data_IF_946413500582
#
_entry.id   IF_946413500582
#
_cell.length_a   1.000
_cell.length_b   1.000
_cell.length_c   1.000
_cell.angle_alpha   90.00
_cell.angle_beta   90.00
_cell.angle_gamma   90.00
#
_symmetry.space_group_name_H-M   'P 1'
#
loop_
_entity.id
_entity.type
_entity.pdbx_description
1 polymer ?
#
# COMPACT_ATOMS: atom_id res chain seq x y z
N UNK A 1 -8.01 -15.55 -5.32
CA UNK A 1 -7.78 -14.55 -4.84
C UNK A 1 -7.92 -14.82 -3.46
N UNK A 2 -6.96 -14.22 -2.13
CA UNK A 2 -7.78 -14.25 -1.05
C UNK A 2 -8.71 -13.49 -0.94
N UNK A 3 -9.84 -13.53 0.08
CA UNK A 3 -10.62 -12.69 0.02
C UNK A 3 -10.49 -11.30 0.88
N UNK A 4 -9.48 -11.44 2.00
CA UNK A 4 -9.01 -10.42 2.39
C UNK A 4 -8.75 -9.59 2.27
N UNK A 5 -9.14 -8.14 2.57
CA UNK A 5 -8.60 -7.03 1.66
C UNK A 5 -7.62 -6.42 2.89
N UNK A 6 -8.24 -6.27 4.35
CA UNK A 6 -7.63 -5.76 5.48
C UNK A 6 -7.59 -6.24 6.51
N UNK A 7 -6.63 -6.29 7.50
CA UNK A 7 -6.38 -6.51 8.59
C UNK A 7 -6.04 -5.82 10.14
N UNK A 8 -6.44 -6.20 10.68
CA UNK A 8 -6.23 -5.07 11.76
C UNK A 8 -5.82 -6.02 13.44
N UNK A 9 -5.00 -5.82 13.55
CA UNK A 9 -4.04 -6.30 14.73
C UNK A 9 -4.69 -5.57 16.29
N UNK A 10 -5.66 -6.28 17.15
CA UNK A 10 -5.90 -4.81 18.29
C UNK A 10 -4.63 -5.41 19.64
N UNK A 11 -4.30 -6.94 18.98
CA UNK A 11 -3.44 -7.28 20.64
C UNK A 11 -2.29 -8.30 19.79
N UNK A 12 -1.38 -8.23 20.18
CA UNK A 12 -0.28 -9.55 20.52
C UNK A 12 0.61 -9.81 21.94
N UNK A 13 0.51 -11.00 21.35
CA UNK A 13 0.96 -12.13 22.92
C UNK A 13 1.90 -12.69 22.32
N UNK A 14 3.39 -13.00 22.87
CA UNK A 14 4.68 -13.86 22.57
C UNK A 14 4.34 -14.53 23.67
N UNK A 15 4.33 -16.00 22.67
CA UNK A 15 3.83 -17.59 23.51
C UNK A 15 5.30 -18.34 23.83
N UNK A 16 6.02 -17.90 22.75
CA UNK A 16 7.47 -18.16 22.93
C UNK A 16 8.40 -17.79 22.45
N UNK A 17 9.54 -17.39 22.56
CA UNK A 17 10.60 -16.96 21.85
C UNK A 17 10.61 -16.68 20.39
N UNK A 18 10.83 -15.78 20.24
CA UNK A 18 9.99 -14.89 18.31
C UNK A 18 9.03 -16.09 18.20
N UNK A 19 8.04 -16.62 18.79
CA UNK A 19 6.61 -16.50 18.46
C UNK A 19 5.30 -15.91 18.94
N UNK A 20 4.61 -15.19 18.18
CA UNK A 20 3.48 -14.64 18.62
C UNK A 20 1.96 -15.04 18.57
N UNK A 21 1.15 -14.62 18.85
CA UNK A 21 -0.03 -14.80 19.03
C UNK A 21 -0.85 -13.42 18.63
N UNK A 22 -1.27 -13.08 17.50
CA UNK A 22 -2.18 -11.92 17.15
C UNK A 22 -3.92 -11.60 17.79
N UNK A 23 -4.57 -11.04 18.08
CA UNK A 23 -5.48 -11.04 18.23
C UNK A 23 -6.36 -9.94 17.14
N UNK A 24 -6.52 -10.51 16.03
CA UNK A 24 -7.16 -9.76 14.79
C UNK A 24 -8.53 -10.30 14.55
N UNK A 25 -8.86 -8.86 13.19
CA UNK A 25 -10.30 -8.57 13.36
C UNK A 25 -9.86 -8.56 11.56
N UNK A 26 -10.42 -9.57 10.75
CA UNK A 26 -10.58 -9.53 9.02
C UNK A 26 -11.37 -8.72 8.28
N UNK A 27 -11.09 -8.34 7.09
CA UNK A 27 -12.38 -8.03 6.34
C UNK A 27 -11.96 -8.13 5.26
N UNK A 28 -13.06 -8.26 4.57
CA UNK A 28 -13.34 -8.61 2.95
C UNK A 28 -14.93 -7.67 2.38
N UNK A 29 -14.74 -7.87 0.92
CA UNK A 29 -15.41 -6.98 0.27
C UNK A 29 -16.95 -7.93 -0.26
N UNK A 30 -18.07 -7.84 -0.12
CA UNK A 30 -19.19 -8.74 -0.44
C UNK A 30 -19.24 -8.78 -2.16
N UNK A 31 -18.48 -7.86 -3.10
CA UNK A 31 -18.78 -8.10 -4.18
C UNK A 31 -16.61 -7.45 -4.68
N UNK A 32 -16.45 -7.91 -5.69
CA UNK A 32 -15.26 -7.97 -6.33
C UNK A 32 -15.28 -7.15 -7.43
N UNK A 33 -15.98 -6.48 -8.18
CA UNK A 33 -15.73 -5.53 -9.01
C UNK A 33 -14.30 -4.80 -9.03
N UNK A 34 -14.54 -3.71 -7.87
CA UNK A 34 -13.15 -3.37 -7.40
C UNK A 34 -11.79 -3.90 -7.65
N UNK A 35 -12.16 -5.26 -6.91
CA UNK A 35 -10.64 -5.94 -6.88
C UNK A 35 -10.55 -6.23 -8.47
N UNK A 36 -11.46 -7.13 -9.28
CA UNK A 36 -11.28 -7.39 -10.49
C UNK A 36 -10.72 -6.43 -11.51
N UNK A 37 -11.14 -5.04 -11.71
CA UNK A 37 -11.05 -3.85 -11.97
C UNK A 37 -9.51 -3.24 -11.80
N UNK A 38 -8.90 -3.56 -10.40
CA UNK A 38 -7.80 -3.23 -9.67
C UNK A 38 -6.49 -4.22 -10.05
N UNK A 39 -7.30 -5.47 -10.44
CA UNK A 39 -6.19 -6.83 -10.82
C UNK A 39 -6.19 -6.68 -12.84
N UNK A 40 -6.75 -6.02 -12.93
CA UNK A 40 -6.97 -5.97 -14.67
C UNK A 40 -5.81 -4.58 -14.85
N UNK A 41 -5.96 -3.54 -13.90
CA UNK A 41 -5.11 -2.29 -14.20
C UNK A 41 -3.79 -2.79 -13.80
N UNK A 42 -3.58 -3.69 -13.00
CA UNK A 42 -1.95 -4.27 -12.78
C UNK A 42 -1.49 -5.06 -13.74
N UNK A 43 -2.19 -6.17 -14.47
CA UNK A 43 -1.49 -7.02 -15.90
C UNK A 43 -1.59 -5.59 -17.07
N UNK A 44 -2.41 -4.84 -17.11
CA UNK A 44 -2.08 -3.37 -18.25
C UNK A 44 -1.00 -2.69 -18.40
N UNK A 45 -0.69 -2.46 -16.71
CA UNK A 45 0.38 -1.73 -16.14
C UNK A 45 1.97 -2.49 -16.74
N UNK A 46 2.00 -3.46 -16.58
CA UNK A 46 2.68 -4.21 -16.83
C UNK A 46 3.30 -4.64 -18.40
N UNK A 47 2.68 -4.81 -19.07
CA UNK A 47 2.78 -4.77 -20.57
C UNK A 47 2.47 -3.22 -21.33
N UNK A 48 1.84 -2.60 -20.84
CA UNK A 48 1.55 -1.42 -21.51
C UNK A 48 2.32 -0.14 -21.04
N UNK A 49 2.89 0.22 -21.42
CA UNK A 49 4.33 1.59 -21.45
C UNK A 49 3.10 2.92 -21.81
N UNK A 50 1.74 2.83 -22.08
CA UNK A 50 0.90 4.29 -22.29
C UNK A 50 -0.51 3.32 -21.22
N UNK A 51 -0.20 2.98 -20.03
CA UNK A 51 -0.93 2.88 -18.81
C UNK A 51 -1.70 4.36 -18.59
N UNK A 52 -3.07 4.10 -18.73
CA UNK A 52 -3.68 5.01 -17.83
C UNK A 52 -3.39 5.23 -16.49
N UNK A 53 -3.14 4.75 -15.91
CA UNK A 53 -2.46 5.13 -14.09
C UNK A 53 -1.28 6.02 -14.69
N UNK A 54 0.16 5.90 -15.78
CA UNK A 54 1.21 6.62 -15.69
C UNK A 54 0.59 8.08 -16.06
N UNK A 55 -0.69 7.68 -17.38
CA UNK A 55 -0.87 8.86 -17.55
C UNK A 55 -1.59 9.96 -16.86
N UNK A 56 -2.16 9.43 -15.93
CA UNK A 56 -3.26 9.97 -14.59
C UNK A 56 -1.85 10.68 -13.66
N UNK A 57 -0.99 9.90 -13.44
CA UNK A 57 -0.06 10.39 -12.59
C UNK A 57 0.29 11.79 -13.10
N UNK A 58 0.90 11.61 -14.52
CA UNK A 58 1.62 12.78 -15.15
C UNK A 58 0.57 13.90 -15.79
N UNK A 59 -0.79 14.10 -15.52
CA UNK A 59 -1.46 14.85 -15.69
C UNK A 59 -1.95 15.45 -14.16
N UNK A 60 -1.66 14.69 -13.10
CA UNK A 60 -1.85 14.98 -11.66
C UNK A 60 -0.96 15.62 -11.45
N UNK A 61 0.69 15.30 -11.63
CA UNK A 61 1.33 16.17 -11.26
C UNK A 61 1.89 17.49 -12.00
N UNK A 62 1.03 17.56 -13.50
CA UNK A 62 1.23 19.05 -14.52
C UNK A 62 -0.22 19.59 -13.35
N UNK A 63 -1.41 19.41 -13.20
CA UNK A 63 -2.20 19.86 -12.40
C UNK A 63 -1.69 20.57 -10.82
N UNK A 64 -0.79 20.15 -10.01
CA UNK A 64 -0.88 20.23 -8.86
C UNK A 64 0.57 21.05 -8.73
N UNK A 65 1.53 21.41 -10.20
CA UNK A 65 2.75 22.46 -9.84
C UNK A 65 2.29 23.89 -9.89
N UNK A 66 0.59 24.04 -10.26
CA UNK A 66 0.55 25.46 -10.33
C UNK A 66 0.18 26.04 -8.58
N UNK A 67 -0.34 24.98 -7.66
CA UNK A 67 -1.16 25.16 -6.62
C UNK A 67 -1.11 24.61 -5.30
N UNK A 68 0.45 24.18 -4.93
CA UNK A 68 0.36 23.58 -3.93
C UNK A 68 1.54 23.74 -2.55
N UNK A 69 1.22 23.79 -1.64
CA UNK A 69 2.15 23.65 -0.61
C UNK A 69 3.59 22.87 -0.45
N UNK A 70 2.77 21.32 -0.98
CA UNK A 70 3.76 20.49 -1.24
C UNK A 70 4.20 19.95 -2.50
N UNK A 71 5.41 19.53 -2.02
CA UNK A 71 6.09 18.77 -3.30
C UNK A 71 5.61 17.45 -4.03
N UNK A 72 4.62 17.39 -4.47
CA UNK A 72 4.39 16.42 -5.19
C UNK A 72 5.41 15.50 -6.23
N UNK A 73 6.67 16.07 -6.91
CA UNK A 73 7.55 15.37 -7.68
C UNK A 73 8.48 14.59 -7.00
N UNK A 74 8.30 13.04 -7.88
CA UNK A 74 9.56 11.79 -6.69
C UNK A 74 10.49 12.71 -6.40
N UNK A 75 10.44 12.08 -5.37
CA UNK A 75 11.88 12.37 -4.04
C UNK A 75 13.06 11.45 -5.43
N UNK A 76 14.44 12.51 -5.15
CA UNK A 76 15.52 11.75 -5.73
C UNK A 76 15.92 10.29 -5.32
N UNK A 77 16.58 9.98 -5.96
CA UNK A 77 16.67 8.11 -6.18
C UNK A 77 17.49 8.20 -4.81
N UNK A 78 18.68 9.06 -4.18
CA UNK A 78 19.20 9.00 -3.35
C UNK A 78 18.59 9.14 -1.73
N UNK A 79 17.13 9.54 -1.80
CA UNK A 79 16.14 9.38 -0.96
C UNK A 79 15.54 8.02 -0.64
N UNK A 80 15.57 7.51 -1.22
CA UNK A 80 15.25 5.73 -1.48
C UNK A 80 16.22 5.24 -0.26
N UNK A 81 15.73 4.83 1.03
CA UNK A 81 16.72 4.03 1.74
C UNK A 81 15.91 2.89 2.48
N UNK A 82 16.63 1.89 2.29
CA UNK A 82 16.33 0.73 3.34
C UNK A 82 16.67 0.37 4.53
N UNK A 83 16.10 0.20 5.85
CA UNK A 83 17.22 0.06 6.64
C UNK A 83 16.73 -1.51 7.05
N UNK A 84 17.16 -2.04 8.30
CA UNK A 84 17.12 -3.29 9.18
C UNK A 84 17.42 -2.95 10.30
N UNK A 85 16.87 -3.50 11.36
CA UNK A 85 17.10 -3.23 13.13
C UNK A 85 18.21 -4.67 13.01
N UNK A 86 19.17 -4.05 13.53
CA UNK A 86 20.49 -5.13 14.37
C UNK A 86 19.91 -4.93 15.74
N UNK A 87 19.55 -5.96 16.67
CA UNK A 87 19.00 -5.75 18.00
C UNK A 87 18.26 -4.89 18.24
N UNK A 88 18.16 -4.16 19.36
CA UNK A 88 16.98 -3.22 19.92
C UNK A 88 17.00 -1.92 19.63
N UNK A 89 17.98 -1.27 19.10
CA UNK A 89 18.36 0.14 18.79
C UNK A 89 19.02 0.45 17.64
N UNK A 90 19.34 -0.29 17.13
CA UNK A 90 20.78 -0.12 15.91
C UNK A 90 19.97 -0.10 15.03
N UNK A 91 19.62 0.37 13.66
CA UNK A 91 19.54 0.38 12.48
C UNK A 91 20.69 0.51 11.46
N UNK A 92 20.69 -0.54 10.65
CA UNK A 92 21.93 -0.08 9.46
C UNK A 92 20.92 -0.03 8.41
N UNK A 93 21.74 0.79 7.54
CA UNK A 93 21.27 1.03 5.97
C UNK A 93 21.78 -0.20 4.56
N UNK A 94 20.57 -0.62 4.36
CA UNK A 94 20.89 -1.85 3.40
C UNK A 94 20.98 -1.45 2.11
N UNK A 95 21.34 -2.36 1.08
CA UNK A 95 20.92 -2.22 -0.54
C UNK A 95 19.40 -2.63 -0.45
N UNK A 96 18.98 -2.68 -1.17
CA UNK A 96 17.53 -2.84 -1.70
C UNK A 96 17.92 -4.43 -2.34
N UNK A 97 16.72 -5.21 -2.25
CA UNK A 97 16.98 -6.33 -3.00
C UNK A 97 16.87 -5.82 -4.66
N UNK A 98 17.69 -6.85 -5.22
CA UNK A 98 18.05 -6.46 -6.87
C UNK A 98 17.05 -7.11 -6.87
N UNK A 99 16.37 -6.91 -8.48
CA UNK A 99 14.93 -7.35 -9.12
C UNK A 99 15.59 -8.66 -9.55
N UNK A 100 14.81 -9.94 -9.38
CA UNK A 100 15.03 -10.74 -10.13
C UNK A 100 15.28 -10.53 -11.45
N UNK A 101 15.84 -11.45 -12.64
CA UNK A 101 15.92 -11.78 -13.66
C UNK A 101 14.45 -11.87 -14.44
N UNK A 102 13.65 -12.53 -14.03
CA UNK A 102 12.38 -12.13 -14.57
C UNK A 102 11.71 -11.39 -14.14
N UNK A 103 11.60 -10.39 -13.51
CA UNK A 103 11.08 -9.20 -13.23
C UNK A 103 11.30 -7.96 -14.37
N UNK A 104 11.14 -8.25 -15.76
CA UNK A 104 11.24 -7.56 -16.91
C UNK A 104 10.22 -6.38 -17.26
N UNK A 105 9.30 -6.38 -16.01
CA UNK A 105 8.29 -5.48 -16.36
C UNK A 105 8.36 -4.29 -15.35
N UNK A 106 9.42 -3.92 -15.20
CA UNK A 106 9.60 -3.03 -13.75
C UNK A 106 9.88 -1.31 -15.02
N UNK A 107 9.12 -0.26 -15.34
CA UNK A 107 9.21 0.78 -15.56
C UNK A 107 10.24 1.37 -14.74
N UNK A 108 11.46 1.47 -14.99
CA UNK A 108 12.64 2.47 -14.47
C UNK A 108 11.73 4.14 -14.41
N UNK A 109 11.88 4.65 -13.22
CA UNK A 109 11.12 5.75 -12.75
C UNK A 109 9.82 5.92 -12.47
N UNK A 110 8.93 4.89 -12.72
CA UNK A 110 7.61 4.47 -12.07
C UNK A 110 7.31 4.03 -10.83
N UNK A 111 5.86 4.15 -9.93
CA UNK A 111 5.60 3.49 -8.84
C UNK A 111 5.60 1.96 -9.55
N UNK A 112 5.04 0.97 -8.45
CA UNK A 112 4.53 -0.11 -9.25
C UNK A 112 3.55 -0.16 -8.34
N UNK A 113 2.63 -0.88 -8.95
CA UNK A 113 1.02 -1.47 -8.37
C UNK A 113 1.05 -2.88 -7.81
N UNK A 114 0.83 -2.97 -6.21
CA UNK A 114 0.97 -4.23 -5.74
C UNK A 114 -1.00 -4.36 -5.71
N UNK A 115 -1.36 -5.86 -5.30
CA UNK A 115 -2.21 -5.96 -4.78
C UNK A 115 -1.87 -7.08 -3.64
N UNK A 116 -2.71 -6.65 -2.52
CA UNK A 116 -3.06 -7.58 -1.62
C UNK A 116 -3.36 -7.65 -0.09
N UNK A 117 -3.00 -7.85 1.06
CA UNK A 117 -3.96 -7.13 2.07
C UNK A 117 -2.84 -6.18 2.29
N UNK A 118 -4.10 -5.18 3.67
CA UNK A 118 -2.92 -3.92 3.92
C UNK A 118 -3.43 -4.74 5.30
N UNK A 119 -2.47 -3.86 6.55
CA UNK A 119 -2.46 -4.78 7.90
C UNK A 119 -2.57 -3.31 8.97
N UNK A 120 -3.32 -3.35 9.85
CA UNK A 120 -3.12 -1.83 10.78
C UNK A 120 -3.35 -2.60 12.18
N UNK A 121 -2.56 -1.48 12.97
CA UNK A 121 -2.32 -2.23 14.36
C UNK A 121 -0.95 -1.40 15.17
N UNK A 122 -1.41 -0.67 16.10
CA UNK A 122 -0.66 -0.26 17.31
C UNK A 122 0.56 -1.02 17.52
N UNK A 123 0.22 -2.58 17.86
CA UNK A 123 1.54 -3.49 18.14
C UNK A 123 1.98 -3.86 17.71
N UNK A 124 1.51 -4.14 16.03
CA UNK A 124 2.54 -5.04 14.89
C UNK A 124 3.41 -3.29 13.93
N UNK A 125 3.19 -2.43 14.40
CA UNK A 125 3.45 -1.25 14.08
C UNK A 125 4.69 -0.83 15.05
N UNK A 126 5.22 -1.00 16.33
CA UNK A 126 6.08 -1.08 17.53
C UNK A 126 7.58 -1.71 17.03
N UNK A 127 7.62 -2.89 16.82
CA UNK A 127 8.68 -3.54 16.47
C UNK A 127 8.77 -4.29 14.60
N UNK A 128 9.85 -3.85 14.34
CA UNK A 128 9.97 -5.03 13.25
C UNK A 128 9.22 -6.68 13.05
N UNK A 129 10.14 -7.04 13.97
CA UNK A 129 10.05 -8.46 14.33
C UNK A 129 8.76 -8.87 14.39
N UNK A 130 7.82 -8.00 14.65
CA UNK A 130 5.81 -7.98 15.40
C UNK A 130 5.33 -8.42 13.54
N UNK A 131 6.00 -6.54 13.07
CA UNK A 131 5.64 -6.53 11.75
C UNK A 131 5.71 -7.57 10.90
N UNK A 132 7.27 -8.08 10.94
CA UNK A 132 7.63 -9.32 10.33
C UNK A 132 6.78 -10.55 9.86
N UNK A 133 6.31 -11.14 11.10
CA UNK A 133 5.87 -12.36 11.44
C UNK A 133 4.59 -12.13 11.39
N UNK A 134 3.72 -10.74 11.54
CA UNK A 134 2.42 -10.74 11.34
C UNK A 134 2.16 -10.66 9.80
N UNK A 135 3.20 -10.06 8.79
CA UNK A 135 3.13 -10.40 7.15
C UNK A 135 2.91 -11.15 6.90
N UNK A 136 3.59 -12.06 7.11
CA UNK A 136 3.87 -13.25 7.04
C UNK A 136 2.92 -14.62 7.37
N UNK A 137 2.56 -14.43 8.45
CA UNK A 137 1.13 -15.02 8.82
C UNK A 137 -0.16 -14.81 7.86
N UNK A 138 -0.33 -13.19 7.58
CA UNK A 138 -1.26 -12.35 7.07
C UNK A 138 -1.49 -11.87 5.85
N UNK A 139 -0.30 -12.37 5.31
CA UNK A 139 0.06 -12.07 4.03
C UNK A 139 -0.23 -10.46 3.53
N UNK A 140 0.36 -9.56 4.50
CA UNK A 140 0.13 -8.55 4.63
C UNK A 140 1.56 -7.69 3.65
N UNK A 141 0.90 -6.87 2.73
CA UNK A 141 1.83 -6.42 1.57
C UNK A 141 2.14 -4.47 2.03
N UNK A 142 1.30 -4.06 3.17
CA UNK A 142 1.52 -2.86 3.23
C UNK A 142 0.77 -2.47 4.90
N UNK A 143 1.58 -1.29 5.23
CA UNK A 143 0.92 -1.23 6.74
C UNK A 143 0.44 0.52 6.53
N UNK A 144 -0.69 0.63 7.36
CA UNK A 144 -1.28 1.74 7.65
C UNK A 144 -1.52 1.84 8.77
N UNK A 145 -0.80 3.28 10.12
CA UNK A 145 -1.76 3.29 10.82
C UNK A 145 -2.90 3.89 11.52
N UNK A 146 -3.61 3.04 12.65
CA UNK A 146 -5.17 3.32 13.31
C UNK A 146 -6.14 3.56 12.22
N UNK A 147 -6.70 2.75 11.26
CA UNK A 147 -7.74 3.01 10.55
C UNK A 147 -8.60 1.80 10.51
N UNK A 148 -8.78 1.17 11.71
CA UNK A 148 -9.91 0.57 12.43
C UNK A 148 -11.31 1.59 12.13
N UNK A 149 -11.24 2.53 12.92
CA UNK A 149 -12.75 3.76 12.66
C UNK A 149 -12.83 3.66 11.23
N UNK A 150 -11.71 3.87 10.26
CA UNK A 150 -11.75 3.59 8.81
C UNK A 150 -13.19 2.52 8.07
N UNK A 151 -12.24 1.68 8.40
CA UNK A 151 -12.94 0.10 8.19
C UNK A 151 -14.23 -0.07 8.64
N UNK A 152 -14.38 -0.03 10.30
CA UNK A 152 -15.45 0.17 10.75
C UNK A 152 -16.56 0.97 10.89
N UNK A 153 -16.28 1.87 10.22
CA UNK A 153 -17.57 2.85 9.53
C UNK A 153 -17.78 2.49 8.21
N UNK A 154 -17.28 1.65 7.14
CA UNK A 154 -17.30 1.19 6.07
C UNK A 154 -18.74 0.45 6.28
N UNK A 155 -18.04 -0.93 6.65
CA UNK A 155 -18.47 -2.08 7.44
C UNK A 155 -20.19 -1.45 8.34
N UNK A 156 -19.78 -0.52 8.81
CA UNK A 156 -21.55 -0.11 9.70
C UNK A 156 -22.12 0.63 9.06
N UNK A 157 -21.59 1.51 7.63
CA UNK A 157 -22.63 1.49 6.81
C UNK A 157 -22.87 0.80 5.83
N UNK A 158 -23.00 -0.50 5.93
CA UNK A 158 -23.45 -1.54 5.01
C UNK A 158 -23.02 -1.56 3.30
N UNK A 159 -21.67 -0.95 3.44
CA UNK A 159 -20.89 -0.95 2.20
C UNK A 159 -20.23 -1.98 1.80
N UNK A 160 -20.87 -2.89 0.80
CA UNK A 160 -20.81 -4.10 0.62
C UNK A 160 -19.46 -3.89 -0.49
N UNK A 161 -19.25 -2.76 -1.41
CA UNK A 161 -18.25 -3.56 -2.30
C UNK A 161 -17.21 -1.79 -2.00
N UNK A 162 -16.30 -2.32 -1.79
CA UNK A 162 -14.74 -1.51 -1.40
C UNK A 162 -13.45 -1.77 -1.53
N UNK A 163 -12.65 -1.24 -2.26
CA UNK A 163 -11.24 -1.58 -1.69
C UNK A 163 -10.27 -0.57 -1.24
N UNK A 164 -9.08 -0.89 -0.68
CA UNK A 164 -8.37 0.26 -0.19
C UNK A 164 -6.98 0.71 -1.03
N UNK A 165 -6.94 1.93 -1.70
CA UNK A 165 -5.58 2.30 -2.65
C UNK A 165 -4.80 3.39 -1.99
N UNK A 166 -3.65 3.20 -1.41
CA UNK A 166 -2.16 3.50 -0.72
C UNK A 166 -1.40 3.51 -1.37
N UNK A 167 -0.89 4.67 -1.41
CA UNK A 167 0.83 5.08 -1.67
C UNK A 167 1.50 5.00 -0.97
N UNK A 168 2.96 4.13 -1.35
CA UNK A 168 3.85 3.67 -0.54
C UNK A 168 5.28 5.09 0.29
N UNK A 169 5.15 5.53 1.21
CA UNK A 169 6.22 6.79 1.49
C UNK A 169 7.43 6.34 2.56
N UNK A 170 7.03 5.18 2.70
CA UNK A 170 8.23 4.41 3.75
C UNK A 170 8.10 2.89 3.64
N UNK A 171 9.05 2.20 4.25
CA UNK A 171 9.09 0.98 4.97
C UNK A 171 8.44 0.26 6.41
N UNK A 172 7.54 0.91 6.72
CA UNK A 172 7.06 0.58 8.26
C UNK A 172 5.60 0.89 7.61
N UNK A 173 5.15 1.85 8.32
CA UNK A 173 3.62 2.57 8.21
C UNK A 173 3.09 3.68 7.71
N UNK A 174 4.27 4.53 6.76
CA UNK A 174 3.88 5.58 5.89
C UNK A 174 4.19 6.78 7.31
N UNK A 175 4.41 6.83 8.38
CA UNK A 175 4.35 7.99 9.47
C UNK A 175 5.91 8.79 9.32
N UNK A 176 6.57 8.11 8.68
CA UNK A 176 8.07 8.64 8.55
C UNK A 176 8.16 9.02 6.93
N UNK A 177 9.31 9.68 6.46
CA UNK A 177 9.85 10.25 5.38
C UNK A 177 8.72 10.84 4.82
N UNK A 178 7.56 11.97 5.42
CA UNK A 178 7.32 13.39 4.70
C UNK A 178 7.78 13.79 3.53
N UNK A 179 8.75 13.54 3.16
CA UNK A 179 9.31 13.76 1.69
C UNK A 179 8.55 13.13 0.66
N UNK A 180 8.59 11.96 1.06
CA UNK A 180 7.41 10.57 -0.19
C UNK A 180 5.91 10.74 -0.12
N UNK A 181 5.85 11.31 1.73
CA UNK A 181 4.18 11.40 1.37
C UNK A 181 3.33 11.96 0.32
N UNK A 182 3.72 13.41 -0.73
CA UNK A 182 2.91 13.87 -1.72
C UNK A 182 2.52 13.03 -2.41
N UNK A 183 4.57 12.51 -2.68
CA UNK A 183 4.14 11.44 -4.53
C UNK A 183 3.98 10.31 -4.40
N UNK A 184 3.84 9.87 -2.95
CA UNK A 184 2.90 8.70 -2.79
C UNK A 184 1.60 8.99 -2.58
N UNK A 185 0.85 9.89 -2.33
CA UNK A 185 -0.27 10.47 -2.21
C UNK A 185 -0.99 10.51 -3.76
N UNK A 186 -0.51 11.45 -4.66
CA UNK A 186 -0.08 11.17 -6.23
C UNK A 186 -0.37 10.49 -7.03
N UNK A 187 0.40 9.35 -6.14
CA UNK A 187 0.19 7.98 -7.14
C UNK A 187 -1.20 7.14 -6.74
N UNK A 188 -1.61 7.38 -5.58
CA UNK A 188 -2.79 6.53 -4.91
C UNK A 188 -3.36 7.19 -5.91
N UNK A 189 -3.87 8.63 -5.87
CA UNK A 189 -4.65 9.38 -6.76
C UNK A 189 -4.92 8.98 -8.34
N UNK A 190 -4.00 8.71 -8.29
CA UNK A 190 -3.67 8.11 -10.24
C UNK A 190 -4.40 6.84 -10.47
N UNK A 191 -4.05 5.91 -9.40
CA UNK A 191 -4.48 4.64 -9.63
C UNK A 191 -6.10 4.76 -9.42
N UNK A 192 -6.82 5.77 -7.85
CA UNK A 192 -8.10 5.73 -7.75
C UNK A 192 -8.88 6.21 -9.05
N UNK A 193 -8.14 7.27 -9.75
CA UNK A 193 -8.85 7.83 -10.68
C UNK A 193 -8.94 6.22 -12.41
N UNK A 194 -7.69 5.65 -12.37
CA UNK A 194 -8.11 4.65 -13.23
C UNK A 194 -8.95 3.99 -12.77
N UNK A 195 -8.98 3.44 -11.47
CA UNK A 195 -9.65 2.35 -11.43
C UNK A 195 -11.81 3.17 -11.59
N UNK A 196 -11.78 4.32 -11.11
CA UNK A 196 -13.03 4.78 -11.33
C UNK A 196 -13.54 5.05 -12.78
N UNK A 197 -12.54 5.58 -14.01
CA UNK A 197 -12.55 5.17 -15.35
C UNK A 197 -12.98 4.28 -16.01
N UNK A 198 -12.56 3.05 -15.12
CA UNK A 198 -13.26 1.52 -15.76
C UNK A 198 -14.09 1.31 -15.49
N UNK A 199 -14.67 1.63 -13.72
CA UNK A 199 -15.67 1.70 -13.40
C UNK A 199 -17.40 2.31 -14.16
N UNK A 200 -18.24 0.67 -14.82
CA UNK A 200 -19.04 1.32 -15.80
C UNK A 200 -20.12 2.08 -14.52
N UNK A 201 -20.81 3.21 -15.17
CA UNK A 201 -21.45 3.73 -14.55
C UNK A 201 -22.71 3.06 -14.86
N UNK A 202 -22.73 2.65 -13.76
CA UNK A 202 -24.09 1.12 -13.26
C UNK A 202 -25.61 2.61 -14.16
N UNK A 203 -26.10 1.48 -14.88
CA UNK A 203 -27.44 1.72 -15.72
C UNK A 203 -28.66 1.31 -14.54
N UNK A 204 -28.71 2.10 -13.84
CA UNK A 204 -29.86 2.48 -12.87
C UNK A 204 -31.03 2.36 -13.58
#
# INVERSE_FOLDING_TARGET
MKSCIFVSCGGATEISPNAFSFETKEYSSGDSILQNIAAQLKVESMFNSSDKIWKYLDEGLLSVKVETEHDFNRPPPGSDKLYMAIGEHDLIEVTHPTAQESDTNRVMGRPRLHLGTIGAGQEVSRSDLYRQKFAKEHEVSAYVPEFDPVIESIIGNCRDSFLFVRGISDYKDGTRRTEWQPYAALAAAAVTKAIITVLDPICT
#
